data_IF_381642739201
#
_entry.id   IF_381642739201
#
_cell.length_a   1.000
_cell.length_b   1.000
_cell.length_c   1.000
_cell.angle_alpha   90.00
_cell.angle_beta   90.00
_cell.angle_gamma   90.00
#
_symmetry.space_group_name_H-M   'P 1'
#
loop_
_entity.id
_entity.type
_entity.pdbx_description
1 polymer ?
#
# COMPACT_ATOMS: atom_id res chain seq x y z
N UNK A 1 -0.67 1.05 4.37
CA UNK A 1 -1.96 2.14 5.52
C UNK A 1 -1.34 1.85 6.53
N UNK A 2 -0.64 2.51 8.04
CA UNK A 2 -0.98 2.43 9.00
C UNK A 2 -2.17 1.81 9.81
N UNK A 3 -2.06 0.85 10.59
CA UNK A 3 -3.00 -0.03 11.26
C UNK A 3 -4.28 0.70 11.93
N UNK A 4 -3.25 1.57 13.42
CA UNK A 4 -4.04 3.22 13.69
C UNK A 4 -4.69 3.78 12.69
N UNK A 5 -4.53 4.56 11.43
CA UNK A 5 -5.54 5.31 10.31
C UNK A 5 -6.01 3.76 9.86
N UNK A 6 -5.95 2.69 9.61
CA UNK A 6 -7.11 1.96 9.58
C UNK A 6 -8.18 1.88 9.89
N UNK A 7 -7.89 1.69 11.00
CA UNK A 7 -8.75 1.64 12.50
C UNK A 7 -9.86 2.86 12.75
N UNK A 8 -9.64 3.87 12.74
CA UNK A 8 -9.92 4.79 12.15
C UNK A 8 -11.52 5.53 11.69
N UNK A 9 -10.83 4.97 10.61
CA UNK A 9 -11.75 4.73 9.19
C UNK A 9 -12.57 3.47 9.41
N UNK A 10 -12.24 2.20 9.51
CA UNK A 10 -13.30 1.20 9.88
C UNK A 10 -14.15 1.86 10.81
N UNK A 11 -14.22 2.55 11.89
CA UNK A 11 -14.79 2.66 12.99
C UNK A 11 -15.76 4.01 12.28
N UNK A 12 -15.16 4.71 11.77
CA UNK A 12 -16.57 5.73 10.92
C UNK A 12 -16.91 5.43 9.68
N UNK A 13 -16.59 3.93 9.19
CA UNK A 13 -17.85 4.02 7.78
C UNK A 13 -18.40 2.85 8.82
N UNK A 14 -18.13 1.95 9.95
CA UNK A 14 -19.09 1.45 11.08
C UNK A 14 -20.41 2.47 11.45
N UNK A 15 -20.03 3.33 11.63
CA UNK A 15 -20.91 4.51 12.09
C UNK A 15 -21.91 5.19 11.06
N UNK A 16 -21.11 5.04 9.92
CA UNK A 16 -22.25 5.75 8.91
C UNK A 16 -22.86 4.60 8.15
N UNK A 17 -22.38 3.41 8.06
CA UNK A 17 -23.20 2.24 8.03
C UNK A 17 -24.55 2.09 8.86
N UNK A 18 -24.37 2.45 10.32
CA UNK A 18 -25.69 2.76 11.52
C UNK A 18 -26.69 3.15 10.98
N UNK A 19 -25.98 5.02 11.21
CA UNK A 19 -27.01 5.78 11.02
C UNK A 19 -27.56 5.76 9.31
N UNK A 20 -26.70 5.28 8.12
CA UNK A 20 -27.35 5.15 7.31
C UNK A 20 -28.87 3.96 7.19
N UNK A 21 -28.18 2.97 8.03
CA UNK A 21 -29.19 1.62 8.11
C UNK A 21 -30.83 2.21 9.05
N UNK A 22 -30.37 2.89 10.19
CA UNK A 22 -31.53 3.41 10.94
C UNK A 22 -32.22 4.41 9.84
N UNK A 23 -31.55 5.40 9.37
CA UNK A 23 -32.49 6.35 8.36
C UNK A 23 -33.57 5.28 6.89
N UNK A 24 -32.49 4.17 7.15
CA UNK A 24 -33.26 3.56 5.67
C UNK A 24 -34.32 2.66 6.12
N UNK A 25 -34.29 1.87 7.28
CA UNK A 25 -35.82 1.17 8.13
C UNK A 25 -36.31 2.16 8.45
N UNK A 26 -36.10 3.79 8.81
CA UNK A 26 -37.54 4.25 9.52
C UNK A 26 -38.20 5.17 8.38
N UNK A 27 -37.14 5.40 7.22
CA UNK A 27 -38.23 5.98 5.81
C UNK A 27 -38.56 4.52 5.07
N UNK A 28 -38.91 3.58 4.79
CA UNK A 28 -39.01 2.26 4.05
C UNK A 28 -40.24 1.74 4.86
N UNK A 29 -39.95 1.53 6.33
CA UNK A 29 -40.98 0.68 6.92
C UNK A 29 -42.61 1.33 6.53
N UNK A 30 -42.85 -0.32 6.58
CA UNK A 30 -44.52 -0.29 5.89
C UNK A 30 -45.03 0.30 7.30
N UNK A 31 -46.30 1.09 7.64
CA UNK A 31 -47.52 1.28 8.42
C UNK A 31 -48.61 0.68 8.76
N UNK A 32 -48.54 -0.76 9.60
CA UNK A 32 -49.74 -1.90 9.54
C UNK A 32 -50.95 -0.98 10.57
N UNK A 33 -51.80 -0.64 9.48
CA UNK A 33 -53.26 -0.23 10.77
C UNK A 33 -53.44 -1.35 11.82
N UNK A 34 -54.06 -0.83 12.85
CA UNK A 34 -54.34 -1.77 14.00
C UNK A 34 -55.39 -2.61 13.57
N UNK A 35 -55.91 -3.89 13.54
CA UNK A 35 -56.45 -4.10 13.47
C UNK A 35 -58.34 -4.06 13.77
N UNK A 36 -57.74 -3.15 15.29
CA UNK A 36 -59.56 -2.27 15.60
C UNK A 36 -59.44 -0.91 15.81
N UNK A 37 -58.84 -0.56 14.70
CA UNK A 37 -58.60 1.17 15.39
C UNK A 37 -59.08 1.73 13.92
N UNK A 38 -60.17 2.51 14.11
CA UNK A 38 -60.53 3.60 13.40
C UNK A 38 -60.01 4.90 12.64
N UNK A 39 -58.52 4.47 13.73
CA UNK A 39 -57.83 6.41 13.23
C UNK A 39 -57.54 5.83 12.13
N UNK A 40 -57.47 6.61 11.01
CA UNK A 40 -56.85 6.39 9.57
C UNK A 40 -55.55 6.82 9.38
N UNK A 41 -54.91 5.86 8.98
CA UNK A 41 -53.60 6.28 9.05
C UNK A 41 -53.24 7.73 8.07
N UNK A 42 -52.32 8.38 8.29
CA UNK A 42 -51.72 9.77 7.77
C UNK A 42 -51.20 9.43 6.83
N UNK A 43 -50.62 8.89 5.83
CA UNK A 43 -50.15 8.62 4.49
C UNK A 43 -49.52 9.83 4.27
N UNK A 44 -48.03 10.67 4.80
CA UNK A 44 -47.50 11.25 4.28
C UNK A 44 -47.44 11.12 2.23
N UNK A 45 -47.83 11.30 1.83
CA UNK A 45 -47.49 11.42 0.25
C UNK A 45 -46.94 10.02 -0.30
N UNK A 46 -46.33 9.82 -1.14
CA UNK A 46 -46.09 8.47 -1.93
C UNK A 46 -44.85 7.56 -1.02
N UNK A 47 -45.71 6.93 -0.19
CA UNK A 47 -45.14 5.82 0.53
C UNK A 47 -44.05 4.94 -0.17
N UNK A 48 -42.88 5.22 0.07
CA UNK A 48 -42.22 4.33 -1.13
C UNK A 48 -41.56 3.32 0.08
N UNK A 49 -42.54 3.16 0.73
CA UNK A 49 -42.86 1.75 1.34
C UNK A 49 -42.16 0.82 0.76
N UNK A 50 -41.82 -0.40 0.79
CA UNK A 50 -40.94 -1.89 0.09
C UNK A 50 -41.97 -2.71 1.44
N UNK A 51 -41.88 -3.86 0.61
CA UNK A 51 -42.87 -5.10 1.08
C UNK A 51 -42.17 -5.33 2.09
N UNK A 52 -42.88 -5.99 3.15
CA UNK A 52 -42.28 -6.58 4.01
C UNK A 52 -40.85 -7.57 4.43
N UNK A 53 -41.29 -8.72 3.12
CA UNK A 53 -40.58 -9.42 2.48
C UNK A 53 -39.25 -8.94 2.03
N UNK A 54 -38.88 -7.74 1.24
CA UNK A 54 -37.42 -7.07 1.08
C UNK A 54 -37.07 -6.33 2.05
N UNK A 55 -38.00 -5.81 3.08
CA UNK A 55 -37.04 -5.22 4.27
C UNK A 55 -37.04 -6.20 5.50
N UNK A 56 -37.40 -7.42 5.37
CA UNK A 56 -36.20 -8.66 6.03
C UNK A 56 -35.34 -9.05 5.57
N UNK A 57 -35.12 -9.43 4.23
CA UNK A 57 -33.90 -8.97 3.44
C UNK A 57 -33.13 -8.40 3.47
N UNK A 58 -33.21 -6.94 3.61
CA UNK A 58 -32.04 -5.88 3.37
C UNK A 58 -31.74 -5.43 4.73
N UNK A 59 -33.15 -6.06 6.03
CA UNK A 59 -32.13 -5.97 7.46
C UNK A 59 -31.25 -7.20 7.57
N UNK A 60 -31.51 -7.99 7.44
CA UNK A 60 -30.32 -9.20 7.07
C UNK A 60 -29.43 -8.86 6.32
N UNK A 61 -29.28 -8.71 5.53
CA UNK A 61 -27.68 -8.25 4.69
C UNK A 61 -27.29 -6.91 5.33
N UNK A 62 -27.80 -6.22 5.92
CA UNK A 62 -27.34 -4.60 6.79
C UNK A 62 -27.34 -5.59 8.31
N UNK A 63 -27.59 -6.45 8.90
CA UNK A 63 -27.08 -7.03 9.94
C UNK A 63 -25.64 -7.95 9.45
N UNK A 64 -25.73 -8.43 8.44
CA UNK A 64 -24.44 -8.75 8.25
C UNK A 64 -23.24 -8.54 7.56
N UNK A 65 -23.27 -7.42 7.04
CA UNK A 65 -22.41 -6.43 7.26
C UNK A 65 -22.10 -5.56 8.45
N UNK A 66 -23.29 -5.32 9.01
CA UNK A 66 -22.60 -4.73 10.12
C UNK A 66 -21.80 -5.93 11.51
N UNK A 67 -21.99 -7.42 11.25
CA UNK A 67 -21.30 -7.90 12.02
C UNK A 67 -19.74 -8.81 11.13
N UNK A 68 -19.70 -8.33 10.18
CA UNK A 68 -18.86 -8.29 9.23
C UNK A 68 -17.49 -7.64 9.91
N UNK A 69 -18.34 -6.40 9.51
CA UNK A 69 -16.79 -4.84 9.44
C UNK A 69 -16.92 -5.21 11.39
N UNK A 70 -17.91 -4.98 12.40
CA UNK A 70 -17.15 -6.06 13.51
C UNK A 70 -15.96 -6.57 13.83
N UNK A 71 -16.06 -7.52 13.16
CA UNK A 71 -15.45 -8.80 13.34
C UNK A 71 -13.87 -8.28 12.59
N UNK A 72 -13.66 -7.87 11.81
CA UNK A 72 -12.77 -6.79 11.08
C UNK A 72 -12.37 -6.23 12.11
N UNK A 73 -12.93 -5.02 12.60
CA UNK A 73 -12.13 -4.20 13.79
C UNK A 73 -12.05 -5.18 14.96
N UNK A 74 -12.88 -6.43 15.16
CA UNK A 74 -11.79 -6.96 16.35
C UNK A 74 -11.04 -7.30 16.12
N UNK A 75 -10.76 -7.81 14.84
CA UNK A 75 -9.16 -8.49 14.14
C UNK A 75 -8.03 -7.13 14.46
N UNK A 76 -8.23 -6.60 13.74
CA UNK A 76 -7.22 -5.33 13.70
C UNK A 76 -7.22 -5.11 15.27
N UNK A 77 -7.76 -4.49 16.21
CA UNK A 77 -7.30 -4.42 17.50
C UNK A 77 -6.33 -5.31 18.10
N UNK A 78 -6.73 -6.50 17.91
CA UNK A 78 -5.74 -7.91 18.42
C UNK A 78 -4.02 -7.80 17.82
N UNK A 79 -4.47 -6.92 16.97
CA UNK A 79 -3.00 -6.94 15.96
C UNK A 79 -2.25 -5.24 16.06
N UNK A 80 -3.46 -4.79 17.65
CA UNK A 80 -2.59 -3.62 17.62
C UNK A 80 -1.82 -3.86 18.93
N UNK A 81 -0.09 -3.26 18.69
CA UNK A 81 0.93 -3.70 19.40
C UNK A 81 0.33 -3.34 20.99
N UNK A 82 0.59 -3.85 22.20
CA UNK A 82 0.12 -3.84 23.34
C UNK A 82 1.48 -3.26 24.33
N UNK A 83 1.35 -2.31 25.33
CA UNK A 83 2.11 -1.41 26.11
C UNK A 83 2.83 -2.61 26.45
N UNK A 84 2.92 -3.59 26.48
CA UNK A 84 4.29 -4.94 26.59
C UNK A 84 4.73 -4.84 25.25
N UNK A 85 4.41 -4.55 24.44
CA UNK A 85 5.32 -4.74 22.86
C UNK A 85 5.90 -2.96 22.23
N UNK A 86 5.31 -2.29 23.09
CA UNK A 86 5.58 -0.85 22.71
C UNK A 86 6.84 -0.61 24.03
N UNK A 87 7.73 -0.64 22.88
CA UNK A 87 9.41 -0.18 24.14
C UNK A 87 9.38 1.21 24.19
N UNK A 88 9.86 1.13 24.98
CA UNK A 88 9.57 2.37 26.12
C UNK A 88 10.10 3.58 25.28
N UNK A 89 9.87 4.94 25.58
CA UNK A 89 10.66 5.98 24.54
C UNK A 89 12.04 5.71 24.66
N UNK A 90 12.76 5.45 25.44
CA UNK A 90 13.87 5.05 25.58
C UNK A 90 14.88 4.59 24.78
N UNK A 91 13.50 2.94 24.95
CA UNK A 91 14.45 1.74 23.83
C UNK A 91 13.83 2.16 22.36
N UNK A 92 12.70 2.52 22.11
CA UNK A 92 12.81 3.38 20.65
C UNK A 92 14.07 4.08 20.49
N UNK A 93 14.23 5.11 21.30
CA UNK A 93 15.51 6.09 20.84
C UNK A 93 16.45 5.10 20.22
N UNK A 94 16.99 4.01 21.48
CA UNK A 94 18.29 3.61 21.54
C UNK A 94 18.10 2.89 19.93
N UNK A 95 16.94 2.34 19.68
CA UNK A 95 16.93 1.15 18.44
C UNK A 95 16.91 2.26 17.26
N UNK A 96 16.16 3.80 17.43
CA UNK A 96 16.62 4.74 16.20
C UNK A 96 18.05 4.78 15.69
N UNK A 97 18.86 5.07 17.23
CA UNK A 97 20.11 5.02 17.26
C UNK A 97 20.91 4.13 16.20
N UNK A 98 20.57 2.79 16.99
CA UNK A 98 21.50 1.69 16.34
C UNK A 98 21.04 1.61 14.78
N UNK A 99 19.79 2.40 14.39
CA UNK A 99 19.43 2.16 12.90
C UNK A 99 19.86 3.43 12.33
N UNK A 100 20.23 4.41 12.73
CA UNK A 100 20.97 5.71 12.29
C UNK A 100 22.11 5.39 12.30
N UNK A 101 23.29 4.57 13.05
CA UNK A 101 24.72 4.45 12.82
C UNK A 101 24.42 2.90 12.10
N UNK A 102 23.74 1.91 12.14
CA UNK A 102 24.12 1.05 10.55
C UNK A 102 23.67 1.38 9.45
N UNK A 103 22.62 2.51 9.17
CA UNK A 103 22.24 3.37 7.98
C UNK A 103 23.68 4.32 7.82
N UNK A 104 24.43 5.16 8.40
CA UNK A 104 26.04 5.86 8.03
C UNK A 104 26.46 4.93 7.36
N UNK A 105 26.94 3.45 8.21
CA UNK A 105 28.06 2.09 7.59
C UNK A 105 27.82 1.62 6.84
N UNK A 106 26.36 1.29 6.27
CA UNK A 106 25.79 0.70 5.11
C UNK A 106 26.33 1.80 3.64
N UNK A 107 25.67 3.07 4.10
CA UNK A 107 26.14 4.31 3.27
C UNK A 107 27.69 4.41 2.69
N UNK A 108 28.37 4.77 4.05
CA UNK A 108 29.90 4.85 3.76
C UNK A 108 30.34 3.51 2.98
N UNK A 109 29.99 2.31 3.54
CA UNK A 109 30.42 1.14 2.41
C UNK A 109 29.81 1.29 1.10
N UNK A 110 28.79 1.71 0.76
CA UNK A 110 28.25 1.45 -0.44
C UNK A 110 29.19 2.25 -1.45
N UNK A 111 29.37 3.92 -0.48
CA UNK A 111 30.29 5.14 -1.63
C UNK A 111 31.68 4.38 -1.41
N UNK A 112 32.28 4.15 -0.55
CA UNK A 112 33.53 3.23 -1.07
C UNK A 112 33.46 2.06 -2.44
N UNK A 113 31.95 1.48 -2.37
CA UNK A 113 32.27 0.19 -3.42
C UNK A 113 32.01 1.24 -4.84
N UNK A 114 31.11 1.97 -4.63
CA UNK A 114 30.96 2.50 -5.99
C UNK A 114 31.79 3.90 -6.38
N UNK A 115 32.63 4.03 -5.06
CA UNK A 115 34.11 5.03 -5.63
C UNK A 115 35.66 3.46 -6.42
N UNK A 116 35.31 2.55 -5.81
CA UNK A 116 36.42 0.96 -6.54
C UNK A 116 35.75 1.22 -8.25
N UNK A 117 34.61 0.96 -8.07
CA UNK A 117 34.02 0.52 -9.10
C UNK A 117 34.17 1.68 -10.35
N UNK A 118 34.13 3.00 -10.13
CA UNK A 118 34.07 3.91 -10.46
C UNK A 118 35.78 3.79 -11.22
N UNK A 119 36.60 3.62 -10.25
CA UNK A 119 38.10 3.53 -10.32
C UNK A 119 38.41 2.44 -11.63
N UNK A 120 37.85 1.01 -11.21
CA UNK A 120 38.13 -0.08 -12.14
C UNK A 120 37.62 -0.03 -13.42
N UNK A 121 36.28 1.30 -13.51
CA UNK A 121 35.71 1.10 -14.77
C UNK A 121 36.70 2.38 -15.75
N UNK A 122 37.32 3.03 -15.15
CA UNK A 122 38.48 4.30 -15.89
C UNK A 122 39.42 3.31 -16.41
N UNK A 123 40.03 2.22 -15.66
CA UNK A 123 41.06 1.32 -15.78
C UNK A 123 40.64 0.65 -17.20
N UNK A 124 39.59 0.08 -17.60
CA UNK A 124 39.04 -1.13 -18.52
C UNK A 124 38.71 -0.09 -19.04
N UNK A 125 38.30 1.31 -19.04
CA UNK A 125 38.34 2.18 -20.24
C UNK A 125 39.38 2.27 -21.00
N UNK A 126 40.57 2.82 -20.37
CA UNK A 126 42.36 2.51 -20.61
C UNK A 126 42.73 1.89 -20.75
N UNK A 127 42.41 0.76 -20.93
CA UNK A 127 43.05 -0.85 -21.29
C UNK A 127 42.18 -0.74 -22.64
N UNK A 128 40.53 -0.60 -23.02
CA UNK A 128 40.31 -0.71 -24.30
C UNK A 128 40.56 0.23 -25.34
N UNK A 129 41.20 0.82 -25.30
CA UNK A 129 41.60 2.59 -25.55
C UNK A 129 43.22 1.66 -26.25
N UNK A 130 44.00 1.28 -25.36
CA UNK A 130 45.55 1.26 -25.67
C UNK A 130 45.30 -0.27 -26.82
N UNK A 131 44.45 -1.22 -26.65
CA UNK A 131 43.71 -2.31 -27.51
C UNK A 131 43.27 -2.29 -28.52
N UNK A 132 42.76 -1.23 -28.71
CA UNK A 132 41.85 -0.55 -29.74
C UNK A 132 43.06 0.10 -30.61
N UNK A 133 43.94 0.90 -30.10
CA UNK A 133 44.80 1.29 -30.56
C UNK A 133 45.91 0.36 -31.34
N UNK A 134 46.65 -0.43 -30.33
CA UNK A 134 47.45 -1.30 -31.08
C UNK A 134 46.92 -2.15 -32.21
N UNK A 135 45.65 -2.30 -31.81
CA UNK A 135 45.03 -3.14 -33.16
C UNK A 135 45.06 -2.01 -34.18
N UNK A 136 44.59 -1.29 -34.53
CA UNK A 136 44.36 -0.09 -35.44
C UNK A 136 45.88 0.39 -36.01
N UNK A 137 46.94 0.05 -34.96
CA UNK A 137 48.05 0.50 -35.73
C UNK A 137 48.62 -0.86 -36.58
N UNK A 138 48.93 -2.21 -35.80
CA UNK A 138 48.95 -3.54 -36.07
C UNK A 138 48.16 -4.32 -37.76
N UNK A 139 47.01 -3.47 -37.80
CA UNK A 139 46.50 -3.46 -39.10
C UNK A 139 46.68 -2.26 -40.41
N UNK A 140 47.34 -1.08 -39.57
CA UNK A 140 47.85 -0.48 -40.49
C UNK A 140 49.47 -0.86 -41.37
N UNK A 141 50.28 -1.60 -40.08
CA UNK A 141 51.47 -1.77 -40.57
C UNK A 141 51.05 -3.01 -41.21
N UNK A 142 50.69 -4.19 -41.23
CA UNK A 142 50.08 -4.86 -41.73
C UNK A 142 49.49 -4.78 -43.78
N UNK A 143 49.39 -3.43 -43.88
CA UNK A 143 48.72 -3.23 -45.36
C UNK A 143 49.56 -2.41 -45.92
N UNK A 144 50.42 -1.73 -44.88
CA UNK A 144 51.79 -1.56 -45.41
C UNK A 144 52.71 -2.36 -46.17
N UNK A 145 52.86 -3.46 -45.36
CA UNK A 145 53.68 -4.60 -45.55
C UNK A 145 53.01 -5.37 -46.75
N UNK A 146 51.90 -5.49 -46.96
CA UNK A 146 50.72 -6.25 -47.88
C UNK A 146 51.41 -5.44 -49.13
N UNK A 147 51.11 -3.45 -48.95
CA UNK A 147 51.37 -2.97 -50.28
C UNK A 147 52.79 -3.31 -51.31
N UNK A 148 54.21 -3.38 -49.92
CA UNK A 148 55.32 -3.14 -50.43
C UNK A 148 55.74 -4.82 -51.03
N UNK A 149 55.27 -5.42 -50.46
CA UNK A 149 55.49 -7.13 -51.46
C UNK A 149 54.50 -7.23 -52.96
N UNK A 150 53.57 -5.99 -53.21
CA UNK A 150 53.08 -6.16 -54.37
C UNK A 150 53.86 -5.36 -55.98
N UNK A 151 54.97 -4.82 -55.44
CA UNK A 151 55.63 -3.70 -55.78
C UNK A 151 56.98 -4.10 -56.39
N UNK A 152 57.47 -5.37 -56.39
CA UNK A 152 58.39 -6.43 -56.83
C UNK A 152 57.89 -7.62 -57.86
#
# INVERSE_FOLDING_TARGET
>A
MDLLTQLDGDIDLLLKIMSSSVAFISRKASHTPLPSSTIPLSVLGKTEAITPAEMDEAIAELVSDLIEKADSIRSIIRHLPTAQDLATDTQLQTQLDQIQSEMAHANHEYQEAVHMAKELKQEVEGLLEVVADTHSASRAWLVHELEHTHTV
#
